data_IF_181412533704
#
_entry.id   IF_181412533704
#
_cell.length_a   1.000
_cell.length_b   1.000
_cell.length_c   1.000
_cell.angle_alpha   90.00
_cell.angle_beta   90.00
_cell.angle_gamma   90.00
#
_symmetry.space_group_name_H-M   'P 1'
#
loop_
_entity.id
_entity.type
_entity.pdbx_description
1 polymer ?
#
# COMPACT_ATOMS: atom_id res chain seq x y z
N UNK A 1 -24.68 18.85 21.62
CA UNK A 1 -24.02 18.63 20.39
C UNK A 1 -24.06 17.29 20.13
N UNK A 2 -24.21 16.51 18.59
CA UNK A 2 -24.42 15.65 18.32
C UNK A 2 -22.57 15.35 17.40
N UNK A 3 -22.47 14.58 18.35
CA UNK A 3 -20.67 13.78 17.14
C UNK A 3 -20.78 12.52 16.73
N UNK A 4 -20.30 12.80 15.13
CA UNK A 4 -20.58 11.35 14.82
C UNK A 4 -19.39 10.74 14.58
N UNK A 5 -19.07 9.14 14.18
CA UNK A 5 -17.66 8.60 13.60
C UNK A 5 -17.86 8.88 12.33
N UNK A 6 -16.36 9.73 11.60
CA UNK A 6 -16.35 9.04 10.44
C UNK A 6 -15.23 8.10 9.79
N UNK A 7 -15.40 7.28 9.02
CA UNK A 7 -14.21 6.20 8.91
C UNK A 7 -14.00 6.40 7.14
N UNK A 8 -12.63 5.78 6.79
CA UNK A 8 -12.00 5.63 5.84
C UNK A 8 -12.99 4.61 5.01
N UNK A 9 -12.98 4.54 3.57
CA UNK A 9 -13.54 3.31 3.18
C UNK A 9 -12.57 2.13 2.82
N UNK A 10 -11.16 2.64 2.83
CA UNK A 10 -9.81 2.37 2.81
C UNK A 10 -8.90 1.89 3.76
N UNK A 11 -8.27 0.57 3.55
CA UNK A 11 -7.04 0.08 4.07
C UNK A 11 -5.76 1.07 4.37
N UNK A 12 -5.12 1.88 4.80
CA UNK A 12 -4.06 2.62 4.28
C UNK A 12 -2.82 2.20 5.40
N UNK A 13 -2.73 0.90 5.17
CA UNK A 13 -1.33 0.08 6.04
C UNK A 13 0.06 0.81 5.85
N UNK A 14 0.44 1.06 4.66
CA UNK A 14 1.86 2.11 4.53
C UNK A 14 2.10 3.49 4.77
N UNK A 15 2.54 3.70 5.92
CA UNK A 15 3.21 4.54 6.58
C UNK A 15 3.40 5.93 5.46
N UNK A 16 3.93 5.34 4.32
CA UNK A 16 5.29 6.20 3.76
C UNK A 16 4.11 6.52 2.68
N UNK A 17 3.28 5.39 1.85
CA UNK A 17 2.19 6.25 0.75
C UNK A 17 1.09 6.82 1.75
N UNK A 18 0.80 6.92 3.09
CA UNK A 18 0.34 7.35 3.43
C UNK A 18 0.56 8.96 3.63
N UNK A 19 2.01 9.36 3.85
CA UNK A 19 2.61 10.81 4.34
C UNK A 19 3.04 11.45 2.89
N UNK A 20 3.00 10.39 1.70
CA UNK A 20 2.83 11.30 0.34
C UNK A 20 1.35 11.64 -0.27
N UNK A 21 0.83 10.48 0.56
CA UNK A 21 -0.92 10.92 -0.05
C UNK A 21 -1.32 12.39 1.26
N UNK A 22 -0.66 12.36 1.97
CA UNK A 22 -1.05 13.89 3.07
C UNK A 22 -0.69 14.86 2.14
N UNK A 23 0.75 14.84 1.58
CA UNK A 23 1.57 15.57 1.46
C UNK A 23 0.79 16.13 -0.26
N UNK A 24 0.27 14.92 -1.07
CA UNK A 24 0.02 15.67 -2.11
C UNK A 24 -1.19 16.18 -2.11
N UNK A 25 -2.74 15.69 -1.18
CA UNK A 25 -3.90 16.91 -1.32
C UNK A 25 -3.22 18.15 -0.59
N UNK A 26 -2.00 18.51 -0.48
CA UNK A 26 -1.78 19.85 0.30
C UNK A 26 -1.71 19.81 1.61
N UNK A 27 -2.20 19.06 2.47
CA UNK A 27 -2.22 18.28 3.89
C UNK A 27 -0.86 18.54 4.16
N UNK A 28 -0.58 18.42 6.11
CA UNK A 28 0.39 18.10 7.20
C UNK A 28 -0.27 17.38 7.90
N UNK A 29 0.63 16.53 8.17
CA UNK A 29 0.34 15.71 9.18
C UNK A 29 1.49 15.59 10.46
N UNK A 30 0.50 15.39 11.68
CA UNK A 30 1.85 14.81 12.98
C UNK A 30 1.68 13.91 13.60
N UNK A 31 2.39 13.31 13.88
CA UNK A 31 2.22 12.02 14.57
C UNK A 31 2.10 12.29 16.29
N UNK A 32 0.95 11.76 16.48
CA UNK A 32 0.90 12.07 18.09
C UNK A 32 0.40 10.79 18.59
N UNK A 33 1.71 9.83 19.26
CA UNK A 33 0.86 8.21 19.65
C UNK A 33 0.54 7.53 18.62
N UNK A 34 -0.79 6.85 18.84
CA UNK A 34 -1.80 5.81 17.75
C UNK A 34 -2.41 7.28 16.72
N UNK A 35 -2.27 8.50 17.06
CA UNK A 35 -3.21 9.35 16.76
C UNK A 35 -2.49 9.90 15.28
N UNK A 36 -2.70 10.34 14.65
CA UNK A 36 -2.52 11.15 13.19
C UNK A 36 -3.50 12.77 13.45
N UNK A 37 -2.29 13.92 13.61
CA UNK A 37 -3.23 15.54 13.39
C UNK A 37 -2.93 15.82 12.25
N UNK A 38 -3.95 15.85 11.36
CA UNK A 38 -3.94 16.32 9.97
C UNK A 38 -4.24 17.92 9.46
N UNK A 39 -3.55 18.52 9.32
CA UNK A 39 -4.23 20.15 8.89
C UNK A 39 -4.67 20.39 7.46
N UNK A 40 -5.67 19.78 7.23
CA UNK A 40 -6.24 20.37 5.83
C UNK A 40 -7.45 21.65 5.93
N UNK A 41 -7.45 22.33 4.61
CA UNK A 41 -8.18 23.29 4.56
C UNK A 41 -8.29 24.56 5.73
N UNK A 42 -7.66 24.51 6.56
CA UNK A 42 -7.09 25.37 7.48
C UNK A 42 -7.52 25.05 9.24
N UNK A 43 -8.17 23.68 8.60
CA UNK A 43 -9.30 23.24 10.02
C UNK A 43 -7.72 21.88 10.23
N UNK A 44 -7.90 21.85 11.89
CA UNK A 44 -7.18 19.83 12.08
C UNK A 44 -7.95 19.05 12.63
N UNK A 45 -7.82 17.78 12.04
CA UNK A 45 -8.47 16.41 12.54
C UNK A 45 -7.97 15.75 13.29
N UNK A 46 -7.92 15.33 14.33
CA UNK A 46 -7.28 14.03 14.41
C UNK A 46 -8.15 12.83 13.96
N UNK A 47 -6.89 12.02 13.55
CA UNK A 47 -7.72 10.92 12.89
C UNK A 47 -6.62 9.93 14.06
N UNK A 48 -7.48 8.96 14.23
CA UNK A 48 -7.03 7.62 15.04
C UNK A 48 -7.42 6.18 13.68
N UNK A 49 -6.28 5.25 13.78
CA UNK A 49 -5.98 3.99 13.35
C UNK A 49 -6.85 2.96 13.72
N UNK A 50 -7.74 2.24 13.22
CA UNK A 50 -8.28 0.95 13.89
C UNK A 50 -6.94 0.40 13.70
N UNK A 51 -7.08 -0.98 14.07
CA UNK A 51 -6.62 -2.11 14.06
C UNK A 51 -6.97 -2.34 12.56
N UNK A 52 -7.85 -2.64 12.30
CA UNK A 52 -7.60 -3.24 10.49
C UNK A 52 -7.08 -2.17 9.43
N UNK A 53 -6.15 -1.12 9.76
CA UNK A 53 -5.51 -0.17 9.37
C UNK A 53 -6.27 0.38 8.49
N UNK A 54 -7.87 0.74 8.82
CA UNK A 54 -8.34 1.53 7.99
C UNK A 54 -8.34 2.89 9.70
N UNK A 55 -9.01 4.51 9.12
CA UNK A 55 -8.70 5.53 9.70
C UNK A 55 -10.31 6.05 10.13
N UNK A 56 -10.62 6.46 11.22
CA UNK A 56 -11.20 7.43 11.63
C UNK A 56 -10.91 8.78 12.49
N UNK A 57 -12.19 9.66 12.05
CA UNK A 57 -12.49 10.83 12.91
C UNK A 57 -13.53 10.44 13.61
N UNK A 58 -13.73 11.84 15.43
CA UNK A 58 -15.07 11.78 16.01
C UNK A 58 -15.28 12.97 15.88
N UNK A 59 -16.42 13.92 15.11
CA UNK A 59 -16.68 14.89 14.92
C UNK A 59 -18.11 15.05 15.35
N UNK A 60 -17.81 16.73 15.32
CA UNK A 60 -19.75 16.97 15.24
C UNK A 60 -19.81 16.91 14.05
N UNK A 61 -21.51 16.81 14.50
CA UNK A 61 -22.33 16.43 13.10
C UNK A 61 -22.30 17.72 12.05
N UNK A 62 -21.98 19.25 12.28
CA UNK A 62 -22.06 20.44 11.05
C UNK A 62 -20.58 20.14 10.57
N UNK A 63 -19.41 19.37 11.12
CA UNK A 63 -18.46 19.29 10.64
C UNK A 63 -18.12 18.03 9.81
N UNK A 64 -18.95 17.09 9.83
CA UNK A 64 -18.78 15.64 9.18
C UNK A 64 -18.72 15.95 7.63
N UNK A 65 -18.92 16.43 6.75
CA UNK A 65 -18.68 16.70 5.27
C UNK A 65 -16.85 17.10 4.91
N UNK A 66 -16.83 17.87 5.76
CA UNK A 66 -15.35 18.35 5.89
C UNK A 66 -14.07 17.15 6.15
N UNK A 67 -14.81 16.05 6.62
CA UNK A 67 -13.75 14.84 7.24
C UNK A 67 -14.73 14.05 5.87
N UNK A 68 -15.39 13.80 5.54
CA UNK A 68 -15.82 13.25 4.64
C UNK A 68 -15.09 13.25 3.03
N UNK A 69 -14.84 14.99 2.91
CA UNK A 69 -13.79 15.41 1.89
C UNK A 69 -12.84 14.76 2.21
N UNK A 70 -11.93 15.47 3.27
CA UNK A 70 -10.50 14.68 3.76
C UNK A 70 -10.62 13.49 2.96
N UNK A 71 -11.32 12.36 4.16
CA UNK A 71 -11.21 11.23 3.53
C UNK A 71 -10.91 10.64 2.00
N UNK A 72 -12.04 11.27 1.08
CA UNK A 72 -12.32 10.98 0.06
C UNK A 72 -10.44 11.23 -0.93
N UNK A 73 -10.39 12.25 -0.82
CA UNK A 73 -9.10 12.90 -1.14
C UNK A 73 -8.04 12.26 -0.96
N UNK A 74 -7.83 11.89 0.60
CA UNK A 74 -6.42 10.94 0.98
C UNK A 74 -6.96 9.30 0.52
N UNK A 75 -8.23 9.00 0.49
CA UNK A 75 -8.00 7.88 -0.39
C UNK A 75 -7.68 7.74 -2.00
N UNK A 76 -8.29 8.91 -2.07
CA UNK A 76 -7.84 8.98 -3.53
C UNK A 76 -6.56 9.30 -3.78
N UNK A 77 -5.64 10.07 -3.40
CA UNK A 77 -4.11 10.52 -3.31
C UNK A 77 -3.44 9.06 -3.21
N UNK A 78 -4.33 8.34 -1.90
CA UNK A 78 -3.18 6.86 -1.41
C UNK A 78 -2.87 6.33 -2.65
N UNK A 79 -4.78 5.52 -3.45
CA UNK A 79 -4.26 5.07 -4.33
C UNK A 79 -3.73 5.07 -5.62
N UNK A 80 -3.73 6.33 -5.79
CA UNK A 80 -2.55 6.79 -6.78
C UNK A 80 -1.46 6.56 -7.09
N UNK A 81 -0.59 6.73 -5.58
CA UNK A 81 0.39 6.17 -4.99
C UNK A 81 0.75 5.18 -5.29
N UNK A 82 -0.19 4.52 -4.80
CA UNK A 82 -0.09 2.62 -4.92
C UNK A 82 0.50 2.08 -6.18
N UNK A 83 -1.04 2.45 -7.15
CA UNK A 83 -0.77 2.44 -9.07
C UNK A 83 0.47 2.67 -9.34
N UNK A 84 0.94 4.01 -9.21
CA UNK A 84 2.16 4.53 -9.65
C UNK A 84 3.38 3.66 -9.68
N UNK A 85 3.37 3.23 -8.14
CA UNK A 85 4.82 2.14 -7.44
C UNK A 85 4.25 0.76 -8.20
N UNK A 86 3.06 0.40 -8.35
CA UNK A 86 2.89 -0.84 -9.40
C UNK A 86 3.63 -0.33 -11.15
N UNK A 87 3.27 0.46 -11.56
CA UNK A 87 3.58 0.73 -12.56
C UNK A 87 5.30 1.04 -13.03
N UNK A 88 5.57 1.80 -12.04
CA UNK A 88 6.98 1.77 -11.75
C UNK A 88 7.78 0.19 -11.72
N UNK A 89 7.31 -0.48 -11.12
CA UNK A 89 7.75 -1.71 -10.75
C UNK A 89 7.34 -2.70 -12.38
N UNK A 90 6.29 -2.48 -12.83
CA UNK A 90 6.14 -3.10 -14.27
C UNK A 90 6.90 -2.51 -15.14
N UNK A 91 6.79 -1.08 -15.18
CA UNK A 91 8.17 -0.48 -16.18
C UNK A 91 9.50 -1.05 -16.13
N UNK A 92 10.12 -1.23 -14.83
CA UNK A 92 11.47 -1.66 -14.32
C UNK A 92 11.57 -3.17 -14.57
N UNK A 93 10.79 -4.32 -14.67
CA UNK A 93 10.86 -5.81 -15.09
C UNK A 93 10.50 -5.85 -16.47
N UNK A 94 9.92 -4.79 -17.34
CA UNK A 94 10.07 -4.62 -18.74
C UNK A 94 11.45 -4.27 -19.48
N UNK A 95 11.83 -3.40 -18.60
CA UNK A 95 13.34 -2.53 -18.68
C UNK A 95 13.90 -3.81 -18.74
N UNK A 96 14.28 -4.16 -17.74
CA UNK A 96 14.78 -6.08 -17.31
C UNK A 96 14.87 -6.70 -18.52
N UNK A 97 14.13 -7.31 -19.16
CA UNK A 97 13.73 -8.28 -19.99
C UNK A 97 14.02 -7.67 -21.09
N UNK A 98 13.64 -6.38 -21.61
CA UNK A 98 14.68 -6.08 -22.80
C UNK A 98 16.21 -5.94 -22.73
N UNK A 99 16.67 -5.97 -21.59
CA UNK A 99 18.09 -5.58 -21.29
C UNK A 99 18.76 -6.89 -21.36
N UNK A 100 17.97 -7.99 -20.84
CA UNK A 100 18.21 -9.72 -20.89
C UNK A 100 17.87 -9.73 -22.37
N UNK A 101 17.31 -9.41 -23.13
CA UNK A 101 17.31 -10.05 -24.88
C UNK A 101 18.29 -9.57 -25.15
N UNK A 102 18.62 -7.98 -25.18
CA UNK A 102 19.69 -7.44 -26.13
C UNK A 102 21.20 -8.00 -25.49
N UNK A 103 21.40 -8.44 -24.21
CA UNK A 103 22.39 -9.33 -24.02
C UNK A 103 22.51 -10.52 -24.76
N UNK A 104 21.39 -11.18 -24.32
CA UNK A 104 21.65 -12.65 -25.14
C UNK A 104 21.77 -12.27 -26.94
N UNK A 105 21.13 -11.34 -27.33
CA UNK A 105 21.28 -11.05 -28.43
C UNK A 105 23.16 -10.75 -28.63
N UNK A 106 23.74 -9.76 -28.14
CA UNK A 106 24.93 -9.52 -28.20
C UNK A 106 25.73 -10.90 -28.10
N UNK A 107 25.44 -11.48 -27.41
CA UNK A 107 26.28 -13.15 -26.82
C UNK A 107 26.28 -13.89 -27.84
N UNK A 108 25.30 -14.10 -29.06
CA UNK A 108 24.64 -14.69 -29.95
C UNK A 108 25.34 -14.28 -30.86
N UNK A 109 25.25 -13.06 -31.35
CA UNK A 109 26.24 -12.73 -32.36
C UNK A 109 27.59 -12.87 -32.29
N UNK A 110 28.52 -12.22 -30.70
CA UNK A 110 29.62 -12.72 -30.35
C UNK A 110 30.08 -14.24 -31.07
N UNK A 111 29.39 -14.84 -31.24
CA UNK A 111 29.55 -16.16 -30.90
C UNK A 111 29.94 -16.49 -32.70
N UNK A 112 28.99 -15.80 -33.81
CA UNK A 112 28.62 -15.92 -34.85
C UNK A 112 29.90 -15.43 -35.89
N UNK A 113 30.40 -14.12 -35.35
CA UNK A 113 31.03 -13.55 -36.02
C UNK A 113 32.54 -12.84 -35.51
N UNK A 114 33.63 -14.13 -35.59
CA UNK A 114 34.91 -13.77 -35.02
C UNK A 114 35.43 -12.16 -35.55
N UNK A 115 34.76 -11.04 -35.36
CA UNK A 115 34.67 -10.09 -35.38
C UNK A 115 34.90 -8.53 -34.31
N UNK A 116 35.51 -7.90 -34.09
CA UNK A 116 35.96 -6.74 -32.95
C UNK A 116 35.76 -7.16 -31.65
N UNK A 117 36.41 -7.82 -31.17
CA UNK A 117 36.11 -8.27 -29.54
C UNK A 117 35.99 -6.75 -28.65
N UNK A 118 36.39 -5.68 -28.69
CA UNK A 118 36.57 -4.60 -28.22
C UNK A 118 35.11 -3.47 -27.73
N UNK A 119 34.52 -3.57 -28.62
CA UNK A 119 33.65 -2.74 -29.10
C UNK A 119 32.37 -3.67 -28.45
N UNK A 120 31.92 -4.69 -28.93
CA UNK A 120 31.34 -5.72 -28.69
C UNK A 120 31.11 -5.98 -27.03
N UNK A 121 32.23 -6.12 -26.35
CA UNK A 121 33.12 -6.09 -24.78
C UNK A 121 32.51 -5.17 -23.71
N UNK A 122 32.48 -3.82 -24.68
CA UNK A 122 32.04 -2.50 -23.95
C UNK A 122 30.43 -2.73 -23.92
N UNK A 123 30.01 -2.40 -25.06
CA UNK A 123 28.49 -2.77 -24.83
C UNK A 123 27.67 -3.93 -24.04
N UNK A 124 28.64 -4.74 -23.77
CA UNK A 124 27.52 -5.98 -22.79
C UNK A 124 28.37 -5.49 -21.80
N UNK A 125 29.45 -5.07 -21.47
CA UNK A 125 29.54 -4.71 -19.97
C UNK A 125 28.57 -3.42 -19.73
N UNK A 126 28.62 -2.53 -20.54
CA UNK A 126 27.44 -0.96 -20.31
C UNK A 126 26.19 -2.05 -20.00
N UNK A 127 25.63 -2.86 -20.96
CA UNK A 127 24.25 -3.59 -20.64
C UNK A 127 24.20 -4.70 -19.28
N UNK A 128 25.57 -5.27 -18.76
CA UNK A 128 25.44 -5.76 -17.72
C UNK A 128 25.40 -4.61 -16.58
N UNK A 129 26.31 -3.71 -16.88
CA UNK A 129 25.77 -2.69 -15.58
C UNK A 129 24.58 -1.98 -14.79
N UNK A 130 24.15 -1.94 -16.67
CA UNK A 130 22.20 -1.40 -16.45
C UNK A 130 21.60 -2.60 -16.27
N UNK A 131 21.91 -3.92 -16.22
CA UNK A 131 21.00 -4.78 -15.80
C UNK A 131 21.24 -4.98 -14.19
N UNK A 132 22.30 -4.97 -13.34
CA UNK A 132 22.32 -5.10 -12.47
C UNK A 132 21.56 -3.77 -11.45
N UNK A 133 21.91 -2.67 -12.21
CA UNK A 133 21.13 -1.71 -11.57
C UNK A 133 19.99 -1.65 -11.54
N UNK A 134 19.14 -2.06 -12.67
CA UNK A 134 17.74 -2.32 -12.61
C UNK A 134 17.27 -3.74 -11.96
N UNK A 135 18.15 -4.73 -11.42
CA UNK A 135 18.08 -5.79 -10.85
C UNK A 135 17.71 -5.20 -9.46
N UNK A 136 18.58 -4.65 -9.07
CA UNK A 136 18.82 -3.99 -7.83
C UNK A 136 17.64 -2.97 -7.21
N UNK A 137 17.14 -2.22 -8.55
CA UNK A 137 15.84 -1.04 -8.02
C UNK A 137 14.76 -2.43 -7.92
N UNK A 138 14.57 -2.95 -8.82
CA UNK A 138 13.43 -4.47 -8.71
C UNK A 138 13.64 -5.05 -7.08
N UNK A 139 14.93 -5.69 -6.86
CA UNK A 139 14.62 -5.98 -5.17
C UNK A 139 14.16 -5.15 -4.26
N UNK A 140 15.12 -3.81 -4.49
CA UNK A 140 13.80 -2.56 -3.45
C UNK A 140 12.67 -2.74 -3.22
N UNK A 141 12.46 -2.27 -4.54
CA UNK A 141 10.46 -2.32 -4.84
C UNK A 141 9.87 -3.90 -4.21
N UNK A 142 10.58 -4.94 -4.28
CA UNK A 142 9.86 -6.31 -4.00
C UNK A 142 9.92 -6.23 -2.78
N UNK A 143 11.00 -5.94 -2.22
CA UNK A 143 11.41 -5.83 -0.61
C UNK A 143 10.17 -4.76 0.13
N UNK A 144 9.88 -3.51 -0.38
CA UNK A 144 9.04 -2.88 0.15
C UNK A 144 7.55 -3.60 0.14
N UNK A 145 7.39 -3.78 -1.37
CA UNK A 145 6.13 -4.53 -1.08
C UNK A 145 5.91 -5.77 -0.34
N UNK A 146 7.02 -6.75 -0.30
CA UNK A 146 7.06 -7.61 0.74
C UNK A 146 6.56 -7.16 2.22
N UNK A 147 7.38 -6.09 2.77
CA UNK A 147 6.99 -5.81 4.22
C UNK A 147 5.64 -5.19 4.16
N UNK A 148 5.39 -4.70 2.96
CA UNK A 148 4.00 -4.47 2.60
C UNK A 148 2.91 -5.19 3.35
N UNK A 149 3.07 -6.44 2.63
CA UNK A 149 2.19 -7.23 2.61
C UNK A 149 2.15 -8.29 3.98
N UNK A 150 3.30 -8.80 4.64
CA UNK A 150 3.21 -8.91 6.10
C UNK A 150 2.97 -8.02 6.94
N UNK A 151 3.18 -6.73 7.00
CA UNK A 151 2.42 -6.02 7.48
C UNK A 151 0.93 -6.17 7.85
N UNK A 152 -0.04 -5.85 6.37
CA UNK A 152 -1.03 -6.48 6.14
C UNK A 152 -2.03 -7.64 6.85
N UNK A 153 -1.16 -8.53 6.59
CA UNK A 153 -1.23 -9.97 7.45
C UNK A 153 -1.49 -10.12 8.78
N UNK A 154 -0.74 -9.65 9.08
CA UNK A 154 -0.21 -8.94 10.39
C UNK A 154 -1.79 -8.36 11.13
N UNK A 155 -1.98 -7.63 10.69
CA UNK A 155 -3.21 -6.26 10.81
C UNK A 155 -4.58 -7.22 10.53
N UNK A 156 -4.92 -8.24 9.48
CA UNK A 156 -5.63 -9.36 9.16
C UNK A 156 -5.66 -9.95 10.68
N UNK A 157 -4.55 -10.65 11.31
CA UNK A 157 -4.56 -11.78 12.03
C UNK A 157 -4.96 -10.88 13.44
N UNK A 158 -4.62 -9.93 13.56
CA UNK A 158 -5.02 -9.16 14.62
C UNK A 158 -6.70 -8.58 14.97
N UNK A 159 -6.86 -8.13 14.24
CA UNK A 159 -8.34 -7.76 13.40
C UNK A 159 -8.93 -9.15 13.74
N UNK A 160 -8.97 -10.17 13.30
CA UNK A 160 -9.55 -11.56 13.46
C UNK A 160 -9.82 -11.93 14.90
N UNK A 161 -8.26 -11.67 15.87
CA UNK A 161 -8.36 -11.91 16.98
C UNK A 161 -9.51 -11.22 17.91
N UNK A 162 -9.29 -9.94 17.57
CA UNK A 162 -9.71 -8.75 18.70
C UNK A 162 -11.55 -9.24 17.85
N UNK A 163 -12.20 -9.52 16.82
CA UNK A 163 -13.30 -9.72 16.64
C UNK A 163 -13.71 -10.90 17.62
N UNK A 164 -12.85 -11.90 17.46
CA UNK A 164 -13.45 -12.99 18.11
C UNK A 164 -13.34 -12.74 19.40
N UNK A 165 -12.30 -12.29 19.84
CA UNK A 165 -13.05 -11.68 21.96
C UNK A 165 -14.23 -10.98 21.44
N UNK A 166 -14.73 -9.86 21.22
CA UNK A 166 -15.56 -9.30 21.26
C UNK A 166 -17.10 -9.56 20.64
N UNK A 167 -16.72 -10.87 19.84
CA UNK A 167 -17.96 -11.42 19.53
C UNK A 167 -17.90 -12.68 21.14
N UNK A 168 -17.13 -13.10 21.76
CA UNK A 168 -16.87 -13.83 22.65
C UNK A 168 -17.68 -12.96 23.85
N UNK A 169 -17.71 -12.09 24.60
CA UNK A 169 -17.91 -11.18 25.15
C UNK A 169 -19.58 -10.63 24.61
N UNK A 170 -20.19 -10.32 23.10
CA UNK A 170 -21.35 -9.80 22.90
C UNK A 170 -22.29 -11.10 22.14
N UNK A 171 -22.13 -12.62 22.69
CA UNK A 171 -22.83 -13.91 22.59
C UNK A 171 -22.71 -13.65 20.62
N UNK A 172 -21.40 -13.50 19.98
CA UNK A 172 -21.25 -13.58 18.65
C UNK A 172 -20.68 -14.37 18.29
N UNK A 173 -20.35 -14.88 17.03
CA UNK A 173 -19.39 -16.08 16.78
C UNK A 173 -19.06 -15.09 15.33
N UNK A 174 -17.80 -15.48 14.90
CA UNK A 174 -16.87 -15.45 14.08
C UNK A 174 -17.68 -16.51 12.84
N UNK A 175 -18.44 -16.07 11.89
CA UNK A 175 -19.12 -17.35 11.05
C UNK A 175 -18.11 -17.20 9.67
N UNK A 176 -17.73 -15.92 9.28
CA UNK A 176 -17.15 -16.21 7.88
C UNK A 176 -15.91 -14.86 8.17
N UNK A 177 -14.68 -14.75 7.54
CA UNK A 177 -13.66 -13.82 7.24
C UNK A 177 -13.41 -14.23 5.85
N UNK A 178 -13.31 -13.23 4.94
CA UNK A 178 -13.03 -13.16 3.75
C UNK A 178 -12.00 -12.41 3.08
N UNK A 179 -10.75 -12.50 2.76
CA UNK A 179 -10.19 -11.50 1.82
C UNK A 179 -10.43 -11.35 1.01
N UNK A 180 -10.25 -10.04 0.12
CA UNK A 180 -10.15 -10.25 -1.20
C UNK A 180 -8.75 -9.39 -1.50
N UNK A 181 -7.99 -9.78 -1.71
CA UNK A 181 -6.53 -9.55 -2.05
C UNK A 181 -6.43 -7.99 -3.34
N UNK A 182 -7.18 -8.62 -4.34
CA UNK A 182 -7.53 -7.61 -5.38
C UNK A 182 -8.05 -6.08 -5.47
N UNK A 183 -9.03 -6.24 -4.59
CA UNK A 183 -10.02 -5.21 -3.56
C UNK A 183 -9.11 -4.55 -2.68
N UNK A 184 -8.52 -5.19 -1.73
CA UNK A 184 -8.04 -4.95 -0.30
C UNK A 184 -9.03 -4.45 0.28
N UNK A 185 -9.84 -5.94 0.51
CA UNK A 185 -11.01 -5.73 1.51
C UNK A 185 -11.12 -7.01 1.66
N UNK A 186 -11.22 -6.62 3.66
CA UNK A 186 -11.32 -7.91 4.68
C UNK A 186 -13.10 -8.21 4.51
N UNK A 187 -13.91 -8.74 4.36
CA UNK A 187 -15.50 -8.95 4.80
C UNK A 187 -15.25 -9.73 5.66
N UNK A 188 -15.80 -9.73 7.20
CA UNK A 188 -16.26 -10.24 8.64
C UNK A 188 -17.31 -10.55 8.39
N UNK A 189 -17.80 -11.44 8.61
CA UNK A 189 -19.08 -11.95 8.92
C UNK A 189 -19.21 -12.64 10.46
N UNK A 190 -20.52 -11.64 11.30
CA UNK A 190 -20.38 -12.13 12.80
C UNK A 190 -22.00 -12.86 12.65
N UNK A 191 -22.41 -14.18 13.09
CA UNK A 191 -23.75 -14.99 13.39
C UNK A 191 -24.09 -14.84 14.83
N UNK A 192 -24.89 -14.33 15.45
CA UNK A 192 -25.01 -14.30 16.38
C UNK A 192 -25.56 -15.70 17.27
N UNK A 193 -25.02 -15.71 18.25
CA UNK A 193 -25.09 -17.21 19.08
C UNK A 193 -26.50 -17.40 19.34
N UNK A 194 -27.66 -18.40 19.48
CA UNK A 194 -28.84 -18.53 20.14
C UNK A 194 -28.29 -18.96 21.39
N UNK A 195 -29.01 -18.64 22.50
CA UNK A 195 -29.10 -19.67 23.46
C UNK A 195 -30.17 -20.28 23.69
N UNK A 196 -29.82 -21.70 22.86
CA UNK A 196 -30.81 -22.86 23.57
C UNK A 196 -30.99 -23.03 25.00
#
# INVERSE_FOLDING_TARGET
MSYITRTSNIVMVDQTCLNEAVARIGATATKNGANLNVRYNGNVWTIQRKVNGSYYCRVEQSQARYVDELFRELESAYQDIQRERREAEERERKRIAKLQEDLQRLTDQASFEGIKHEELELDRSQIQKELQASEQTLSELQSKSAELEKSRESYISITKQQVEEKAKEGSWGLAAMQDDPNKRRTRIQLRRKVKN
#
